data_IF_889151863702
#
_entry.id   IF_889151863702
#
_cell.length_a   1.000
_cell.length_b   1.000
_cell.length_c   1.000
_cell.angle_alpha   90.00
_cell.angle_beta   90.00
_cell.angle_gamma   90.00
#
_symmetry.space_group_name_H-M   'P 1'
#
loop_
_entity.id
_entity.type
_entity.pdbx_description
1 polymer ?
#
# COMPACT_ATOMS: atom_id res chain seq x y z
N UNK A 1 -6.08 -33.53 -21.40
CA UNK A 1 -6.68 -32.89 -20.08
C UNK A 1 -6.04 -31.43 -20.22
N UNK A 2 -6.59 -30.38 -20.86
CA UNK A 2 -6.63 -29.30 -20.76
C UNK A 2 -6.31 -28.25 -20.03
N UNK A 3 -5.39 -28.12 -19.08
CA UNK A 3 -5.10 -27.07 -17.99
C UNK A 3 -5.51 -25.59 -18.86
N UNK A 4 -6.61 -24.90 -17.99
CA UNK A 4 -7.09 -23.65 -18.10
C UNK A 4 -6.18 -23.09 -17.42
N UNK A 5 -5.45 -22.35 -18.01
CA UNK A 5 -4.15 -21.64 -17.01
C UNK A 5 -5.30 -20.44 -16.39
N UNK A 6 -5.68 -21.10 -15.17
CA UNK A 6 -6.44 -19.86 -14.73
C UNK A 6 -5.48 -18.14 -14.50
N UNK A 7 -6.19 -17.66 -15.51
CA UNK A 7 -5.67 -16.37 -15.61
C UNK A 7 -6.10 -15.63 -14.44
N UNK A 8 -5.60 -15.50 -12.99
CA UNK A 8 -5.80 -15.32 -11.87
C UNK A 8 -5.23 -13.63 -11.95
N UNK A 9 -6.76 -12.67 -12.25
CA UNK A 9 -6.13 -11.47 -12.58
C UNK A 9 -5.69 -10.87 -11.57
N UNK A 10 -4.70 -9.88 -12.00
CA UNK A 10 -3.73 -9.00 -11.16
C UNK A 10 -5.04 -8.39 -10.56
N UNK A 11 -6.19 -8.50 -10.23
CA UNK A 11 -6.52 -7.48 -9.19
C UNK A 11 -6.72 -7.59 -7.76
N UNK A 12 -6.19 -6.42 -7.31
CA UNK A 12 -5.99 -6.89 -6.21
C UNK A 12 -7.83 -6.46 -5.14
N UNK A 13 -8.47 -6.76 -5.51
CA UNK A 13 -9.83 -6.49 -4.81
C UNK A 13 -11.03 -7.45 -5.60
N UNK A 14 -11.59 -8.14 -5.18
CA UNK A 14 -13.05 -9.21 -5.59
C UNK A 14 -14.09 -8.27 -6.49
N UNK A 15 -14.73 -9.00 -7.65
CA UNK A 15 -15.62 -7.86 -8.09
C UNK A 15 -16.48 -7.28 -6.91
N UNK A 16 -17.37 -8.13 -6.10
CA UNK A 16 -18.05 -7.79 -5.28
C UNK A 16 -17.88 -6.49 -5.14
N UNK A 17 -16.41 -6.58 -4.05
CA UNK A 17 -15.78 -5.21 -3.15
C UNK A 17 -15.56 -4.15 -4.06
N UNK A 18 -15.43 -4.18 -5.18
CA UNK A 18 -15.34 -3.39 -6.60
C UNK A 18 -16.48 -2.52 -6.55
N UNK A 19 -17.44 -3.29 -6.33
CA UNK A 19 -19.33 -2.87 -6.31
C UNK A 19 -19.58 -2.03 -5.38
N UNK A 20 -19.35 -2.92 -4.02
CA UNK A 20 -19.14 -1.66 -3.17
C UNK A 20 -18.97 -0.42 -2.70
N UNK A 21 -17.46 -0.24 -3.54
CA UNK A 21 -16.92 0.93 -3.77
C UNK A 21 -17.98 1.77 -4.65
N UNK A 22 -17.67 1.24 -5.42
CA UNK A 22 -19.00 2.01 -6.87
C UNK A 22 -20.26 2.40 -6.55
N UNK A 23 -21.11 1.36 -5.72
CA UNK A 23 -22.20 2.10 -4.82
C UNK A 23 -21.81 3.08 -3.71
N UNK A 24 -21.15 3.00 -3.10
CA UNK A 24 -20.52 4.00 -2.12
C UNK A 24 -21.00 5.32 -2.78
N UNK A 25 -19.91 5.61 -3.79
CA UNK A 25 -19.38 6.84 -4.38
C UNK A 25 -21.34 7.22 -5.62
N UNK A 26 -22.14 6.63 -5.52
CA UNK A 26 -23.09 6.85 -5.86
C UNK A 26 -24.02 7.31 -5.11
N UNK A 27 -24.00 6.92 -3.79
CA UNK A 27 -24.70 7.40 -2.55
C UNK A 27 -24.39 8.55 -2.17
N UNK A 28 -22.58 8.79 -2.30
CA UNK A 28 -22.18 9.85 -2.01
C UNK A 28 -22.56 10.94 -2.93
N UNK A 29 -22.54 10.76 -4.17
CA UNK A 29 -23.40 11.83 -5.34
C UNK A 29 -24.51 12.16 -4.79
N UNK A 30 -25.56 11.24 -4.58
CA UNK A 30 -26.79 11.34 -4.48
C UNK A 30 -27.10 12.41 -2.56
N UNK A 31 -26.15 12.49 -2.14
CA UNK A 31 -26.20 13.18 -0.95
C UNK A 31 -26.73 12.54 0.43
N UNK A 32 -26.77 11.18 0.46
CA UNK A 32 -27.33 9.90 1.11
C UNK A 32 -26.57 9.59 2.38
N UNK A 33 -26.51 10.56 3.56
CA UNK A 33 -25.34 10.61 4.32
C UNK A 33 -25.60 9.06 5.13
N UNK A 34 -26.41 8.85 5.47
CA UNK A 34 -26.56 7.45 6.05
C UNK A 34 -26.27 6.11 5.05
N UNK A 35 -27.18 5.99 4.10
CA UNK A 35 -26.94 4.86 3.29
C UNK A 35 -25.12 4.93 2.66
N UNK A 36 -24.70 6.33 2.75
CA UNK A 36 -22.81 6.33 2.64
C UNK A 36 -22.21 5.79 3.90
N UNK A 37 -22.75 5.85 5.31
CA UNK A 37 -21.54 5.43 6.48
C UNK A 37 -22.10 3.97 5.97
N UNK A 38 -22.99 3.65 5.71
CA UNK A 38 -23.10 1.93 6.11
C UNK A 38 -22.32 1.41 4.62
N UNK A 39 -22.98 2.01 3.79
CA UNK A 39 -21.50 1.50 2.50
C UNK A 39 -20.03 1.30 2.94
N UNK A 40 -20.13 2.65 3.35
CA UNK A 40 -18.56 2.97 3.80
C UNK A 40 -18.32 1.76 4.88
N UNK A 41 -19.15 1.20 5.91
CA UNK A 41 -18.91 -0.28 6.97
C UNK A 41 -18.33 -1.20 5.75
N UNK A 42 -19.44 -1.44 5.13
CA UNK A 42 -19.11 -2.32 4.19
C UNK A 42 -17.88 -2.48 3.26
N UNK A 43 -17.60 -1.52 2.98
CA UNK A 43 -16.01 -1.42 2.14
C UNK A 43 -15.58 -1.58 2.87
N UNK A 44 -14.98 -0.90 4.27
CA UNK A 44 -13.58 -0.90 4.92
C UNK A 44 -13.53 -2.44 5.28
N UNK A 45 -14.52 -3.53 5.54
CA UNK A 45 -14.93 -5.03 5.49
C UNK A 45 -14.16 -5.48 4.91
N UNK A 46 -15.10 -5.59 3.67
CA UNK A 46 -14.41 -6.41 2.50
C UNK A 46 -12.95 -6.00 2.00
N UNK A 47 -12.55 -4.91 2.06
CA UNK A 47 -11.47 -4.53 1.76
C UNK A 47 -10.15 -5.16 2.94
N UNK A 48 -10.54 -5.64 3.67
CA UNK A 48 -10.17 -5.91 4.78
C UNK A 48 -10.01 -7.51 4.95
N UNK A 49 -10.82 -8.45 4.77
CA UNK A 49 -11.08 -9.70 4.75
C UNK A 49 -10.55 -10.18 2.78
N UNK A 50 -10.98 -9.45 1.86
CA UNK A 50 -10.56 -9.78 0.34
C UNK A 50 -9.03 -10.16 0.76
N UNK A 51 -7.91 -9.25 1.13
CA UNK A 51 -6.33 -9.95 0.59
C UNK A 51 -6.27 -11.44 1.65
N UNK A 52 -7.49 -11.52 2.39
CA UNK A 52 -6.53 -12.67 3.68
C UNK A 52 -7.21 -13.98 2.62
N UNK A 53 -8.64 -13.61 2.02
CA UNK A 53 -9.24 -14.91 1.05
C UNK A 53 -8.23 -14.94 0.16
N UNK A 54 -7.66 -14.12 -0.83
CA UNK A 54 -6.88 -14.06 -1.79
C UNK A 54 -5.58 -15.25 -1.05
N UNK A 55 -5.07 -14.09 0.25
CA UNK A 55 -3.60 -15.33 0.39
C UNK A 55 -4.03 -16.29 0.43
N UNK A 56 -4.90 -17.25 1.15
CA UNK A 56 -5.15 -18.52 1.12
C UNK A 56 -5.45 -19.64 0.09
N UNK A 57 -6.17 -18.58 -0.79
CA UNK A 57 -6.54 -19.21 -1.90
C UNK A 57 -5.17 -19.62 -2.63
N UNK A 58 -4.47 -18.37 -2.66
CA UNK A 58 -2.84 -18.93 -3.42
C UNK A 58 -1.89 -19.77 -3.01
N UNK A 59 -2.38 -20.38 -1.62
CA UNK A 59 -1.76 -21.20 -1.14
C UNK A 59 -1.95 -22.30 -1.35
N UNK A 60 -3.44 -22.82 -1.32
CA UNK A 60 -4.44 -23.95 -2.23
C UNK A 60 -3.98 -24.06 -3.46
N UNK A 61 -4.17 -22.87 -4.56
CA UNK A 61 -3.63 -23.78 -6.00
C UNK A 61 -1.64 -23.89 -6.02
N UNK A 62 -0.92 -23.50 -4.92
CA UNK A 62 0.77 -23.64 -4.64
C UNK A 62 0.07 -24.97 -4.36
N UNK A 63 -0.26 -25.73 -3.38
CA UNK A 63 -0.22 -26.53 -2.88
C UNK A 63 -1.04 -27.91 -4.38
N UNK A 64 -1.99 -27.87 -4.98
CA UNK A 64 -2.31 -28.19 -5.63
C UNK A 64 -1.61 -28.53 -6.85
N UNK A 65 -1.25 -27.75 -7.67
CA UNK A 65 0.06 -27.59 -8.45
C UNK A 65 1.60 -28.17 -8.01
N UNK A 66 1.75 -28.67 -6.87
CA UNK A 66 2.78 -29.10 -6.27
C UNK A 66 4.23 -27.84 -6.33
N UNK A 67 3.57 -26.61 -6.27
CA UNK A 67 4.90 -25.82 -6.50
C UNK A 67 5.06 -25.48 -5.21
N UNK A 68 5.92 -24.72 -4.72
CA UNK A 68 6.76 -24.71 -3.16
C UNK A 68 5.98 -23.12 -3.12
N UNK A 69 5.26 -23.85 -1.40
CA UNK A 69 4.25 -22.58 -0.73
C UNK A 69 4.91 -21.59 -0.35
N UNK A 70 6.34 -21.69 -0.22
CA UNK A 70 7.27 -20.78 0.29
C UNK A 70 7.61 -19.52 -0.69
N UNK A 71 7.60 -20.22 -2.43
CA UNK A 71 7.80 -19.41 -3.07
C UNK A 71 6.53 -18.31 -3.49
N UNK A 72 5.07 -19.42 -2.91
CA UNK A 72 4.14 -18.84 -3.49
C UNK A 72 3.66 -17.70 -3.13
N UNK A 73 4.04 -17.72 -1.32
CA UNK A 73 3.66 -16.98 -0.49
C UNK A 73 5.19 -15.75 -0.39
N UNK A 74 5.69 -15.78 -1.11
CA UNK A 74 6.76 -14.98 -1.35
C UNK A 74 6.49 -14.08 -2.48
N UNK A 75 6.19 -14.55 -3.59
CA UNK A 75 5.58 -13.92 -4.92
C UNK A 75 4.01 -13.21 -4.51
N UNK A 76 2.99 -13.46 -3.75
CA UNK A 76 1.86 -12.73 -2.84
C UNK A 76 2.12 -11.69 -2.04
N UNK A 77 3.14 -11.42 -1.26
CA UNK A 77 4.06 -10.62 -0.50
C UNK A 77 4.52 -9.45 -1.10
N UNK A 78 4.92 -9.82 -2.42
CA UNK A 78 5.75 -8.74 -3.07
C UNK A 78 4.76 -8.40 -4.77
N UNK A 79 3.72 -8.55 -4.90
CA UNK A 79 2.24 -8.06 -5.37
C UNK A 79 2.18 -6.68 -4.95
N UNK A 80 2.29 -7.05 -3.69
CA UNK A 80 1.60 -5.75 -2.73
C UNK A 80 2.96 -4.48 -2.61
N UNK A 81 4.29 -4.43 -3.16
CA UNK A 81 4.87 -3.67 -3.18
C UNK A 81 6.19 -3.61 -4.40
N UNK A 82 5.14 -3.58 -5.87
CA UNK A 82 5.90 -3.23 -6.88
C UNK A 82 5.88 -1.61 -6.88
N UNK A 83 6.57 -0.93 -7.12
CA UNK A 83 6.83 0.34 -7.04
C UNK A 83 7.10 0.55 -8.41
N UNK A 84 5.87 0.95 -9.11
CA UNK A 84 5.78 0.56 -10.89
C UNK A 84 6.69 2.02 -11.63
N UNK A 85 6.16 3.37 -10.83
CA UNK A 85 7.69 4.01 -11.32
C UNK A 85 7.97 5.30 -10.32
N UNK A 86 8.94 5.89 -9.88
CA UNK A 86 9.33 6.79 -9.40
C UNK A 86 9.11 7.93 -10.49
N UNK A 87 8.89 9.34 -9.65
CA UNK A 87 8.61 10.42 -10.32
C UNK A 87 10.14 11.43 -9.80
N UNK A 88 10.98 12.49 -10.31
CA UNK A 88 12.03 13.10 -10.75
C UNK A 88 11.42 14.12 -10.69
N UNK A 89 11.92 15.30 -9.23
CA UNK A 89 11.94 16.47 -9.06
C UNK A 89 11.36 17.33 -10.17
N UNK A 90 12.09 16.96 -10.97
CA UNK A 90 11.83 18.08 -12.50
C UNK A 90 10.39 17.33 -13.46
N UNK A 91 10.18 16.24 -12.68
CA UNK A 91 8.48 15.61 -13.15
C UNK A 91 8.98 14.44 -13.84
N UNK A 92 9.80 13.76 -14.04
CA UNK A 92 9.78 12.43 -14.99
C UNK A 92 9.40 11.59 -14.20
N UNK A 93 8.89 10.67 -15.01
CA UNK A 93 8.22 9.14 -14.61
C UNK A 93 9.12 8.13 -14.85
N UNK A 94 9.75 7.65 -13.84
CA UNK A 94 10.93 6.53 -14.14
C UNK A 94 10.01 5.14 -14.22
N UNK A 95 9.94 4.31 -14.56
CA UNK A 95 9.99 2.97 -14.55
C UNK A 95 11.18 1.88 -14.28
N UNK A 96 11.70 2.16 -14.90
CA UNK A 96 13.25 0.94 -15.03
C UNK A 96 14.17 1.14 -13.57
N UNK A 97 14.31 -0.12 -12.91
CA UNK A 97 14.67 -0.57 -11.76
C UNK A 97 16.02 0.29 -11.82
N UNK A 98 17.29 0.19 -12.88
CA UNK A 98 18.50 0.48 -13.12
C UNK A 98 18.14 2.48 -12.44
N UNK A 99 17.00 3.27 -13.50
CA UNK A 99 16.63 4.14 -12.92
C UNK A 99 16.26 4.91 -12.28
N UNK A 100 15.00 3.61 -11.42
CA UNK A 100 14.81 4.35 -10.36
C UNK A 100 15.57 4.42 -8.74
N UNK A 101 16.72 3.09 -9.22
CA UNK A 101 17.84 3.17 -8.06
C UNK A 101 18.85 4.37 -8.35
N UNK A 102 18.87 4.89 -9.11
CA UNK A 102 19.77 6.02 -9.76
C UNK A 102 18.93 7.27 -8.64
N UNK A 103 17.34 7.50 -8.92
CA UNK A 103 16.83 8.51 -8.53
C UNK A 103 16.51 8.38 -7.02
N UNK A 104 17.17 7.33 -6.36
CA UNK A 104 16.66 6.70 -4.71
C UNK A 104 18.21 7.29 -4.36
N UNK A 105 19.48 6.96 -5.30
CA UNK A 105 20.49 7.13 -4.85
C UNK A 105 21.17 8.74 -4.68
N UNK A 106 20.58 9.33 -5.57
CA UNK A 106 21.33 11.07 -6.04
C UNK A 106 20.28 11.32 -5.02
N UNK A 107 19.22 11.14 -4.16
CA UNK A 107 18.46 12.00 -3.34
C UNK A 107 18.75 11.56 -2.24
N UNK A 108 18.95 10.78 -2.07
CA UNK A 108 19.82 10.43 -0.40
C UNK A 108 20.67 11.03 -0.17
N UNK A 109 22.08 11.05 -1.47
CA UNK A 109 23.13 12.09 -1.22
C UNK A 109 23.00 13.44 -1.12
N UNK A 110 21.81 13.98 -2.08
CA UNK A 110 21.10 15.15 -1.47
C UNK A 110 21.32 15.66 0.28
N UNK A 111 20.28 14.56 0.65
CA UNK A 111 20.22 14.97 1.68
C UNK A 111 20.82 14.64 2.97
N UNK A 112 21.77 13.99 3.30
CA UNK A 112 23.02 13.84 3.60
C UNK A 112 23.98 14.81 3.26
N UNK A 113 24.14 15.25 2.59
CA UNK A 113 25.19 16.24 2.26
C UNK A 113 24.59 17.43 2.23
N UNK A 114 23.77 17.85 2.63
CA UNK A 114 22.78 19.23 2.77
C UNK A 114 23.40 19.53 4.80
N UNK A 115 24.15 20.73 4.62
CA UNK A 115 24.50 20.90 5.64
C UNK A 115 23.41 21.85 6.08
N UNK A 116 22.43 21.78 6.97
CA UNK A 116 21.65 22.15 7.83
C UNK A 116 22.42 22.86 8.96
N UNK A 117 22.64 24.67 8.80
CA UNK A 117 23.06 24.97 9.73
C UNK A 117 22.31 25.11 10.98
N UNK A 118 21.96 23.82 11.60
CA UNK A 118 21.31 24.22 13.35
C UNK A 118 21.91 25.59 13.67
N UNK A 119 20.78 26.09 14.26
CA UNK A 119 20.91 27.51 15.16
C UNK A 119 21.25 26.45 16.19
N UNK A 120 22.81 26.54 17.09
CA UNK A 120 22.94 26.10 18.51
C UNK A 120 21.34 27.10 19.72
N UNK A 121 20.93 25.94 19.61
CA UNK A 121 19.76 26.03 21.14
C UNK A 121 20.66 25.79 22.26
N UNK A 122 21.11 26.87 22.64
CA UNK A 122 21.16 27.23 24.08
C UNK A 122 20.20 25.95 24.85
N UNK A 123 20.64 24.94 25.66
CA UNK A 123 19.65 24.30 26.64
C UNK A 123 19.06 25.02 28.06
N UNK A 124 18.32 25.47 27.97
CA UNK A 124 17.87 26.03 29.32
C UNK A 124 17.03 24.99 30.19
N UNK A 125 17.68 24.32 31.09
CA UNK A 125 16.13 23.66 32.39
C UNK A 125 15.86 24.55 32.68
N UNK A 126 14.14 24.41 32.19
CA UNK A 126 13.26 24.94 33.25
C UNK A 126 13.37 23.38 34.30
N UNK A 127 14.00 23.83 35.25
CA UNK A 127 13.42 23.36 36.81
C UNK A 127 12.37 24.85 37.19
N UNK A 128 11.51 23.99 37.99
CA UNK A 128 10.17 24.53 38.62
C UNK A 128 8.84 24.38 37.76
N UNK A 129 8.35 22.82 37.72
CA UNK A 129 7.19 23.00 37.69
C UNK A 129 6.47 21.31 38.67
N UNK A 130 6.86 21.59 39.84
CA UNK A 130 6.55 21.18 40.78
C UNK A 130 6.88 21.29 42.48
N UNK A 131 5.94 22.43 42.57
CA UNK A 131 5.26 23.27 44.03
C UNK A 131 4.42 23.85 43.79
N UNK A 132 3.21 23.55 43.64
CA UNK A 132 1.44 24.15 44.31
C UNK A 132 1.31 22.51 44.12
N UNK A 133 1.30 22.08 45.50
CA UNK A 133 0.61 20.87 46.00
C UNK A 133 0.39 21.72 47.07
#
# INVERSE_FOLDING_TARGET
MKAESSTVTKRCLSPETLELIRQRGIARAAGNRELTSELAKQCRQAIKEDPKERRAAVMVEAAEAEKCIRKACRSFANYKTKTIALRRPDGTITASRKAMEKIIHDYYSDLFDSHVHLPSYEIFYFENYYHLA
#
